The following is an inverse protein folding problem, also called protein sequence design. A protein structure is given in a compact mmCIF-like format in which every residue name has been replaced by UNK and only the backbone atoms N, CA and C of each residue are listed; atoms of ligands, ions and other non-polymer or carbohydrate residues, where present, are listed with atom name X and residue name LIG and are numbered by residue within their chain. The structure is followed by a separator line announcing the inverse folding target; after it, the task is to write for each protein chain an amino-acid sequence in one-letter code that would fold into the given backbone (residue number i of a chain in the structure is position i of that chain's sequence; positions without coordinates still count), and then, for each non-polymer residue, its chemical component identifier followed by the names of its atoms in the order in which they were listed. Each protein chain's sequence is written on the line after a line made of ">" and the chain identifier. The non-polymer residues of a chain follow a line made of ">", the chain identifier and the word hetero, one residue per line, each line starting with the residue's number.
data_IF_437174263580
#
_entry.id   IF_437174263580
#
_cell.length_a   1.000
_cell.length_b   1.000
_cell.length_c   1.000
_cell.angle_alpha   90.00
_cell.angle_beta   90.00
_cell.angle_gamma   90.00
#
_symmetry.space_group_name_H-M   'P 1'
#
loop_
_entity.id
_entity.type
_entity.pdbx_description
1 polymer ?
#
# COMPACT_ATOMS: atom_id res chain seq x y z
N UNK A 1 28.39 3.43 -12.01
CA UNK A 1 27.53 2.72 -11.08
C UNK A 1 28.45 1.58 -10.83
N UNK A 2 29.00 1.28 -10.01
CA UNK A 2 29.46 -0.18 -9.58
C UNK A 2 28.39 -1.00 -9.41
N UNK A 3 28.60 -2.45 -10.29
CA UNK A 3 27.78 -3.50 -10.85
C UNK A 3 28.27 -4.65 -9.54
N UNK A 4 27.03 -4.29 -8.45
CA UNK A 4 27.55 -5.43 -7.45
C UNK A 4 26.46 -6.45 -7.59
N UNK A 5 27.50 -7.77 -8.53
CA UNK A 5 27.27 -9.01 -8.55
C UNK A 5 27.08 -9.56 -7.08
N UNK A 6 26.00 -9.28 -6.39
CA UNK A 6 25.75 -10.44 -5.36
C UNK A 6 24.51 -11.38 -5.57
N UNK A 7 24.88 -12.78 -4.88
CA UNK A 7 24.41 -13.96 -5.65
C UNK A 7 22.60 -13.36 -4.60
N UNK A 8 21.62 -13.48 -5.28
CA UNK A 8 20.38 -13.43 -4.66
C UNK A 8 19.88 -11.88 -5.58
N UNK A 9 19.27 -11.95 -6.62
CA UNK A 9 18.35 -11.17 -7.00
C UNK A 9 17.64 -10.09 -6.14
N UNK A 10 16.62 -8.96 -6.37
CA UNK A 10 16.04 -8.40 -6.05
C UNK A 10 14.68 -8.62 -6.84
N UNK A 11 13.50 -8.16 -6.08
CA UNK A 11 12.33 -7.89 -6.39
C UNK A 11 12.31 -6.57 -6.03
N UNK A 12 11.24 -5.95 -6.59
CA UNK A 12 10.26 -4.69 -6.52
C UNK A 12 8.91 -5.14 -6.82
N UNK A 13 7.75 -4.64 -6.15
CA UNK A 13 6.22 -4.92 -6.40
C UNK A 13 5.91 -3.17 -6.36
N UNK A 14 5.41 -3.31 -7.52
CA UNK A 14 4.05 -1.92 -7.52
C UNK A 14 2.44 -2.48 -7.12
N UNK A 15 2.14 -1.72 -6.16
CA UNK A 15 0.73 -2.60 -6.01
C UNK A 15 0.19 -1.09 -5.51
N UNK A 16 -1.17 -1.49 -6.51
CA UNK A 16 -2.56 -0.01 -6.49
C UNK A 16 -3.40 -0.79 -5.76
N UNK A 17 -3.54 0.02 -4.84
CA UNK A 17 -5.10 -0.12 -4.16
C UNK A 17 -6.21 0.26 -4.90
N UNK A 18 -7.54 -0.47 -4.88
CA UNK A 18 -8.74 -0.71 -5.49
C UNK A 18 -9.57 0.94 -4.74
N UNK A 19 -9.55 1.94 -5.41
CA UNK A 19 -10.51 2.59 -4.29
C UNK A 19 -10.28 2.89 -2.95
N UNK A 20 -9.27 3.24 -3.43
CA UNK A 20 -8.29 3.70 -1.80
C UNK A 20 -8.86 4.16 -0.51
N UNK A 21 -9.61 5.47 -1.33
CA UNK A 21 -10.20 6.07 -0.04
C UNK A 21 -12.17 5.54 0.09
N UNK A 22 -12.67 5.28 -0.80
CA UNK A 22 -13.64 4.68 -0.79
C UNK A 22 -14.01 3.35 0.15
N UNK A 23 -12.90 3.01 0.11
CA UNK A 23 -12.60 0.70 0.68
C UNK A 23 -12.60 0.80 2.12
N UNK A 24 -11.97 2.11 2.46
CA UNK A 24 -11.42 2.26 4.13
C UNK A 24 -12.81 2.10 4.91
N UNK A 25 -12.79 1.15 5.91
CA UNK A 25 -13.49 1.28 7.16
C UNK A 25 -13.29 1.98 8.15
N UNK A 26 -14.71 3.11 8.44
CA UNK A 26 -14.42 3.79 9.75
C UNK A 26 -14.21 3.12 11.07
N UNK A 27 -14.00 2.03 11.23
CA UNK A 27 -14.01 1.60 12.56
C UNK A 27 -12.26 1.17 12.39
N UNK A 28 -11.66 0.73 11.55
CA UNK A 28 -10.40 0.83 10.94
C UNK A 28 -9.55 2.62 11.36
N UNK A 29 -10.20 3.41 10.95
CA UNK A 29 -9.88 4.75 10.97
C UNK A 29 -9.56 4.91 12.50
N UNK A 30 -11.02 4.75 13.51
CA UNK A 30 -10.97 5.30 14.36
C UNK A 30 -10.01 4.43 15.27
N UNK A 31 -9.65 3.21 14.67
CA UNK A 31 -8.43 2.77 15.60
C UNK A 31 -7.59 2.82 15.30
N UNK A 32 -6.39 3.22 14.66
CA UNK A 32 -5.93 3.38 14.17
C UNK A 32 -5.39 4.94 15.56
N UNK A 33 -6.41 5.34 15.13
CA UNK A 33 -6.37 6.91 15.78
C UNK A 33 -6.36 6.78 17.34
N UNK A 34 -6.68 5.77 18.09
CA UNK A 34 -6.58 5.22 19.01
C UNK A 34 -5.38 4.48 19.53
N UNK A 35 -4.89 3.94 18.90
CA UNK A 35 -3.52 3.26 19.02
C UNK A 35 -2.16 4.00 19.26
N UNK A 36 -2.90 5.17 18.12
CA UNK A 36 -1.89 6.31 17.80
C UNK A 36 -1.40 7.36 18.89
N UNK A 37 -2.72 7.40 19.89
CA UNK A 37 -2.44 7.88 21.15
C UNK A 37 -3.09 9.19 21.28
N UNK A 38 -4.38 9.78 20.30
CA UNK A 38 -5.07 10.60 20.50
C UNK A 38 -6.40 10.66 21.13
N UNK A 39 -6.71 11.96 21.53
CA UNK A 39 -7.72 11.79 22.95
C UNK A 39 -9.22 11.90 22.06
N UNK A 40 -9.90 11.14 22.99
CA UNK A 40 -10.99 10.60 22.90
C UNK A 40 -11.62 11.71 21.95
N UNK A 41 -11.97 12.96 22.17
CA UNK A 41 -12.14 13.94 21.83
C UNK A 41 -12.04 14.20 20.13
N UNK A 42 -10.74 14.43 20.10
CA UNK A 42 -10.22 14.28 18.63
C UNK A 42 -10.52 13.09 17.62
N UNK A 43 -10.61 11.77 18.39
CA UNK A 43 -11.44 10.71 17.73
C UNK A 43 -12.81 10.70 17.41
N UNK A 44 -13.65 11.52 18.48
CA UNK A 44 -15.37 11.57 18.21
C UNK A 44 -15.28 12.82 16.83
N UNK A 45 -14.22 13.70 17.15
CA UNK A 45 -14.71 14.85 15.76
C UNK A 45 -14.25 14.01 14.60
N UNK A 46 -13.03 13.14 14.52
CA UNK A 46 -13.02 12.27 13.10
C UNK A 46 -14.15 11.92 12.81
N UNK A 47 -14.85 10.97 13.87
CA UNK A 47 -15.78 9.77 13.42
C UNK A 47 -17.26 10.71 12.68
N UNK A 48 -17.33 11.96 13.19
CA UNK A 48 -18.27 12.67 12.82
C UNK A 48 -17.82 13.16 11.21
N UNK A 49 -16.60 13.66 11.15
CA UNK A 49 -16.40 14.54 9.76
C UNK A 49 -16.60 13.08 8.90
N UNK A 50 -16.28 11.65 9.07
CA UNK A 50 -16.07 10.85 8.15
C UNK A 50 -17.70 10.52 7.74
N UNK A 51 -18.65 10.47 9.03
CA UNK A 51 -19.93 9.83 8.94
C UNK A 51 -21.04 10.73 8.69
N UNK A 52 -20.70 11.79 8.63
CA UNK A 52 -22.24 12.60 8.39
C UNK A 52 -22.06 13.05 6.79
N UNK A 53 -21.66 12.78 5.81
CA UNK A 53 -21.42 12.89 4.80
C UNK A 53 -22.42 12.41 3.96
N UNK A 54 -23.09 13.05 2.88
CA UNK A 54 -24.41 12.22 2.06
C UNK A 54 -23.80 12.54 0.43
N UNK A 55 -24.40 11.05 -0.50
CA UNK A 55 -24.19 11.18 -1.61
C UNK A 55 -25.70 11.36 -2.30
N UNK A 56 -25.63 11.92 -3.31
CA UNK A 56 -26.82 12.17 -4.68
C UNK A 56 -25.88 11.83 -5.66
N UNK A 57 -26.98 10.89 -6.59
CA UNK A 57 -26.80 10.88 -8.15
C UNK A 57 -27.03 11.53 -8.98
N UNK A 58 -26.35 12.15 -9.26
CA UNK A 58 -26.66 13.45 -10.45
C UNK A 58 -27.68 12.63 -11.82
N UNK A 59 -29.16 12.59 -11.83
CA UNK A 59 -29.80 11.98 -13.32
C UNK A 59 -30.10 13.46 -14.03
N UNK A 60 -29.41 13.66 -15.68
CA UNK A 60 -29.74 14.60 -16.38
C UNK A 60 -29.46 15.33 -15.76
N UNK A 61 -28.41 15.71 -14.64
CA UNK A 61 -27.78 17.12 -14.05
C UNK A 61 -28.19 17.63 -12.67
N UNK A 62 -29.27 16.79 -12.72
CA UNK A 62 -30.33 17.05 -11.15
C UNK A 62 -29.73 15.83 -10.00
N UNK A 63 -29.90 16.55 -9.22
CA UNK A 63 -29.78 15.48 -7.69
C UNK A 63 -30.93 15.14 -7.09
N UNK A 64 -30.75 13.60 -7.20
CA UNK A 64 -31.34 12.47 -7.44
C UNK A 64 -31.73 11.37 -6.21
N UNK A 65 -32.01 11.17 -5.36
CA UNK A 65 -32.29 10.38 -4.05
C UNK A 65 -31.03 10.77 -3.51
N UNK A 66 -30.52 9.98 -1.96
CA UNK A 66 -29.83 10.64 -0.56
C UNK A 66 -29.33 9.54 -0.42
N UNK A 67 -28.17 8.40 -0.33
CA UNK A 67 -27.18 8.00 0.10
C UNK A 67 -26.42 8.30 1.34
N UNK A 68 -26.28 7.63 2.45
CA UNK A 68 -25.33 7.86 3.28
C UNK A 68 -24.16 6.69 2.82
N UNK A 69 -23.01 6.55 3.16
CA UNK A 69 -21.80 6.02 2.80
C UNK A 69 -21.76 5.25 3.64
N UNK A 70 -21.60 4.37 4.38
CA UNK A 70 -21.27 3.26 5.50
C UNK A 70 -19.51 3.12 6.18
N UNK A 71 -18.99 3.68 4.79
CA UNK A 71 -17.00 3.49 4.87
C UNK A 71 -16.82 4.64 3.82
N UNK A 72 -15.51 4.57 4.32
CA UNK A 72 -14.46 5.45 2.74
C UNK A 72 -14.62 6.48 3.50
N UNK A 73 -13.29 7.34 2.68
CA UNK A 73 -13.24 8.92 2.84
C UNK A 73 -13.51 9.96 1.89
N UNK A 74 -14.03 10.86 2.03
CA UNK A 74 -14.35 11.46 1.30
C UNK A 74 -12.86 12.11 0.17
N UNK A 75 -12.96 11.99 -1.25
CA UNK A 75 -11.91 12.74 -1.79
C UNK A 75 -12.58 13.88 -1.92
N UNK A 76 -11.56 15.08 -2.34
CA UNK A 76 -11.49 16.64 -1.76
C UNK A 76 -11.49 17.24 -0.90
N UNK A 77 -12.10 16.24 0.31
CA UNK A 77 -11.52 17.26 1.57
C UNK A 77 -10.03 16.94 1.91
N UNK A 78 -9.99 18.48 2.27
CA UNK A 78 -8.79 18.43 2.83
C UNK A 78 -7.95 18.05 4.33
N UNK A 79 -9.01 17.08 4.95
CA UNK A 79 -8.60 16.16 6.01
C UNK A 79 -8.15 15.00 5.47
N UNK A 80 -8.90 14.38 4.48
CA UNK A 80 -8.60 13.17 3.87
C UNK A 80 -7.32 12.39 3.47
N UNK A 81 -6.41 13.58 3.07
CA UNK A 81 -5.27 12.74 3.25
C UNK A 81 -4.24 12.75 4.12
N UNK A 82 -4.20 13.47 4.86
CA UNK A 82 -3.81 13.14 6.34
C UNK A 82 -4.19 12.13 7.14
N UNK A 83 -6.14 11.73 6.91
CA UNK A 83 -6.12 10.64 7.51
C UNK A 83 -5.65 9.13 7.00
N UNK A 84 -5.18 9.04 5.43
CA UNK A 84 -5.49 8.06 4.57
C UNK A 84 -3.61 7.83 4.91
N UNK A 85 -3.04 8.39 5.30
CA UNK A 85 -1.59 8.95 5.83
C UNK A 85 -1.16 8.04 7.08
N UNK A 86 -1.92 8.78 7.89
CA UNK A 86 -1.99 7.85 9.37
C UNK A 86 -2.65 6.58 9.18
N UNK A 87 -3.43 6.27 8.43
CA UNK A 87 -4.30 4.32 8.41
C UNK A 87 -3.11 3.44 7.54
N UNK A 88 -2.28 4.19 6.55
CA UNK A 88 -1.07 3.92 5.64
C UNK A 88 0.15 3.19 6.88
N UNK A 89 0.38 4.29 7.75
CA UNK A 89 1.49 3.94 8.69
C UNK A 89 1.30 2.82 9.74
N UNK A 90 0.07 2.05 9.75
CA UNK A 90 -0.08 0.46 9.86
C UNK A 90 0.44 -0.20 9.22
N UNK A 91 0.67 0.20 7.61
CA UNK A 91 1.31 -1.43 6.74
C UNK A 91 2.87 -0.76 6.74
N UNK A 92 3.29 0.47 6.95
CA UNK A 92 4.74 0.61 7.37
C UNK A 92 5.36 0.26 8.05
N UNK A 93 4.66 0.26 9.17
CA UNK A 93 5.26 -0.30 10.38
C UNK A 93 4.91 -2.00 10.49
N UNK A 94 3.89 -3.06 9.69
CA UNK A 94 4.14 -4.76 9.58
C UNK A 94 5.30 -4.64 8.66
N UNK A 95 6.36 -3.96 7.55
CA UNK A 95 7.30 -3.97 6.82
C UNK A 95 8.46 -3.66 7.71
N UNK A 96 8.33 -2.85 8.51
CA UNK A 96 9.49 -2.06 9.29
C UNK A 96 9.64 -3.22 10.71
N UNK A 97 8.24 -4.03 11.08
CA UNK A 97 8.78 -4.84 11.98
C UNK A 97 9.63 -6.30 11.53
N UNK A 98 8.64 -6.72 10.40
CA UNK A 98 9.56 -7.62 9.13
C UNK A 98 11.00 -7.29 9.21
N UNK A 99 11.42 -6.34 8.57
CA UNK A 99 12.94 -5.98 8.43
C UNK A 99 13.68 -5.76 9.70
N UNK A 100 13.11 -5.51 11.12
CA UNK A 100 13.19 -5.31 12.14
C UNK A 100 14.18 -6.83 12.71
N UNK A 101 13.08 -7.85 12.22
CA UNK A 101 13.21 -9.23 12.68
C UNK A 101 14.26 -9.88 11.27
N UNK A 102 14.69 -8.89 10.45
CA UNK A 102 15.52 -9.55 9.46
C UNK A 102 15.21 -10.42 8.65
N UNK A 103 13.54 -10.89 8.49
CA UNK A 103 12.84 -11.36 7.37
C UNK A 103 12.77 -10.69 6.13
N UNK A 104 12.34 -9.47 6.21
CA UNK A 104 12.55 -8.72 4.74
C UNK A 104 14.24 -7.73 4.66
N UNK A 105 14.08 -7.97 3.91
CA UNK A 105 15.67 -7.53 3.23
C UNK A 105 14.92 -5.72 2.76
N UNK A 106 15.75 -5.01 2.80
CA UNK A 106 15.64 -3.28 2.23
C UNK A 106 15.99 -3.21 1.33
N UNK A 107 16.58 -2.07 0.15
CA UNK A 107 17.70 -1.95 -0.46
C UNK A 107 18.00 -0.44 0.28
N UNK A 108 19.32 0.02 -0.41
CA UNK A 108 20.09 0.34 -0.13
C UNK A 108 20.70 1.35 -1.41
N UNK A 109 20.09 3.31 -1.77
CA UNK A 109 20.80 3.56 -2.73
C UNK A 109 21.99 4.24 -2.67
N UNK A 110 22.28 4.76 -1.61
CA UNK A 110 23.80 4.77 -1.29
C UNK A 110 24.65 4.06 0.13
N UNK A 111 25.56 4.39 0.32
CA UNK A 111 26.07 4.03 1.33
C UNK A 111 25.66 4.63 2.72
N UNK A 112 25.12 5.69 2.42
CA UNK A 112 24.92 6.23 3.93
C UNK A 112 23.27 6.43 3.79
N UNK A 113 22.62 6.09 2.86
CA UNK A 113 21.44 6.23 2.71
C UNK A 113 20.63 5.48 3.63
N UNK A 114 19.39 5.87 4.08
CA UNK A 114 18.03 5.16 4.90
C UNK A 114 17.94 3.57 4.02
N UNK A 115 17.78 2.56 4.81
CA UNK A 115 17.16 1.51 4.03
C UNK A 115 15.34 1.86 3.97
N UNK A 116 15.45 1.30 2.60
CA UNK A 116 14.09 1.23 2.18
C UNK A 116 13.47 0.42 1.59
N UNK A 117 12.48 -0.68 2.38
CA UNK A 117 11.92 -1.57 2.28
C UNK A 117 10.23 -1.25 1.54
N UNK A 118 10.03 -0.12 1.61
CA UNK A 118 8.47 0.12 1.02
C UNK A 118 8.48 1.78 0.97
N UNK A 119 8.01 2.05 -0.32
CA UNK A 119 7.91 3.50 -0.45
C UNK A 119 6.19 4.22 -0.74
N UNK A 120 5.01 4.38 0.26
CA UNK A 120 3.88 4.72 0.12
C UNK A 120 3.58 6.25 -0.42
N UNK A 121 2.75 6.54 -1.10
CA UNK A 121 2.16 7.44 -2.04
C UNK A 121 0.57 7.42 -2.55
N UNK A 122 0.00 8.06 -1.49
CA UNK A 122 -1.48 8.11 -1.39
C UNK A 122 -1.80 6.53 -1.86
N UNK A 123 -2.13 5.92 -2.97
CA UNK A 123 -2.78 5.14 -3.74
C UNK A 123 -1.90 3.79 -3.87
N UNK A 124 -0.80 4.22 -4.38
CA UNK A 124 0.61 3.16 -4.94
C UNK A 124 1.22 2.92 -4.12
N UNK A 125 1.69 1.82 -3.80
CA UNK A 125 2.83 1.25 -2.57
C UNK A 125 3.99 0.42 -4.00
N UNK A 126 5.15 1.19 -3.51
CA UNK A 126 6.37 0.62 -4.23
C UNK A 126 7.13 -0.73 -3.06
N UNK A 127 6.85 -1.61 -3.23
CA UNK A 127 7.72 -2.49 -2.41
C UNK A 127 8.98 -2.86 -2.73
N UNK A 128 10.14 -3.34 -1.48
CA UNK A 128 11.58 -4.04 -2.13
C UNK A 128 11.52 -5.00 -1.36
N UNK A 129 12.30 -6.01 -1.69
CA UNK A 129 12.66 -7.57 -1.04
C UNK A 129 13.41 -8.35 -2.36
N UNK A 130 14.30 -9.02 -1.20
CA UNK A 130 14.92 -10.34 -1.90
C UNK A 130 14.14 -10.74 -2.79
N UNK A 131 14.26 -10.90 -3.98
CA UNK A 131 13.66 -12.12 -5.10
C UNK A 131 13.67 -13.59 -4.33
N UNK A 132 13.31 -13.68 -3.44
CA UNK A 132 13.14 -15.12 -2.72
C UNK A 132 11.43 -15.29 -2.36
N UNK A 133 11.03 -16.56 -2.46
CA UNK A 133 9.58 -17.23 -2.11
C UNK A 133 9.35 -16.51 -1.04
N UNK A 134 10.42 -16.92 -0.02
CA UNK A 134 10.34 -16.33 1.32
C UNK A 134 9.45 -15.28 1.84
N UNK A 135 11.00 -14.04 0.78
CA UNK A 135 10.38 -12.71 1.04
C UNK A 135 9.07 -11.64 0.53
N UNK A 136 8.22 -12.81 -0.33
CA UNK A 136 7.36 -12.59 -1.34
C UNK A 136 6.22 -13.34 -0.30
N UNK A 137 6.04 -14.05 0.62
CA UNK A 137 5.37 -14.40 1.03
C UNK A 137 5.07 -13.63 2.20
N UNK A 138 6.50 -13.31 3.04
CA UNK A 138 6.30 -12.07 4.17
C UNK A 138 5.60 -10.51 3.57
N UNK A 139 6.02 -10.44 2.14
CA UNK A 139 5.12 -9.18 1.90
C UNK A 139 3.57 -9.53 1.40
N UNK A 140 3.20 -10.59 1.22
CA UNK A 140 1.68 -10.76 0.51
C UNK A 140 0.97 -11.06 2.26
N UNK A 141 1.41 -11.75 3.13
CA UNK A 141 1.12 -11.68 4.84
C UNK A 141 0.66 -10.60 5.61
N UNK A 142 1.72 -9.43 5.19
CA UNK A 142 1.21 -7.97 5.35
C UNK A 142 0.41 -7.67 4.73
N UNK A 143 0.26 -7.12 3.27
CA UNK A 143 -0.81 -6.71 2.51
C UNK A 143 -1.79 -7.42 3.12
N UNK A 144 -1.76 -9.01 3.09
CA UNK A 144 -2.81 -9.40 3.45
C UNK A 144 -3.73 -9.04 5.16
N UNK A 145 -2.89 -9.13 5.59
CA UNK A 145 -2.97 -8.62 7.32
C UNK A 145 -3.77 -7.26 7.62
N UNK A 146 -3.01 -6.35 6.69
CA UNK A 146 -3.43 -5.03 6.33
C UNK A 146 -4.99 -4.59 5.44
N UNK A 147 -4.72 -5.17 4.46
CA UNK A 147 -6.25 -5.41 3.91
C UNK A 147 -7.72 -6.25 4.75
N UNK A 148 -7.28 -7.34 5.35
CA UNK A 148 -8.28 -7.75 6.60
C UNK A 148 -8.63 -6.59 7.24
N UNK A 149 -8.08 -6.04 7.91
CA UNK A 149 -8.17 -4.97 8.80
C UNK A 149 -8.99 -3.44 8.65
N UNK A 150 -8.32 -3.34 7.31
CA UNK A 150 -8.41 -1.63 6.67
C UNK A 150 -9.37 -1.85 5.62
N UNK A 151 -9.89 -3.38 5.35
CA UNK A 151 -10.61 -3.76 3.81
C UNK A 151 -10.27 -3.02 2.81
N UNK A 152 -9.18 -2.48 2.63
CA UNK A 152 -8.73 -2.29 1.43
C UNK A 152 -8.49 -3.45 0.39
N UNK A 153 -8.04 -2.81 -0.93
CA UNK A 153 -7.83 -3.47 -1.82
C UNK A 153 -6.42 -3.91 -2.75
N UNK A 154 -5.83 -4.68 -3.01
CA UNK A 154 -4.99 -4.69 -4.21
C UNK A 154 -5.70 -4.65 -5.14
N UNK A 155 -5.24 -3.82 -6.15
CA UNK A 155 -5.80 -4.54 -7.90
C UNK A 155 -4.58 -4.51 -8.34
N UNK A 156 -4.88 -6.44 -8.56
CA UNK A 156 -4.17 -7.10 -9.30
C UNK A 156 -3.47 -7.12 -10.51
N UNK A 157 -4.88 -6.20 -11.28
CA UNK A 157 -4.79 -6.08 -12.86
C UNK A 157 -3.75 -4.62 -13.30
N UNK A 158 -3.50 -3.63 -11.65
CA UNK A 158 -2.55 -2.45 -12.16
C UNK A 158 -1.81 -2.60 -11.24
N UNK A 159 -1.76 -3.84 -10.72
CA UNK A 159 -0.22 -4.16 -9.38
C UNK A 159 0.54 -5.12 -10.51
N UNK A 160 2.20 -5.00 -10.56
CA UNK A 160 3.12 -5.71 -10.71
C UNK A 160 4.72 -5.93 -10.30
N UNK A 161 4.72 -6.80 -10.69
CA UNK A 161 6.48 -7.69 -10.12
C UNK A 161 7.60 -7.35 -10.93
N UNK A 162 8.80 -6.69 -10.46
CA UNK A 162 9.34 -5.99 -11.20
C UNK A 162 10.63 -7.05 -10.51
N UNK A 163 11.79 -7.25 -11.53
CA UNK A 163 12.86 -8.83 -11.08
C UNK A 163 14.04 -8.05 -11.64
N UNK A 164 15.22 -7.63 -10.67
CA UNK A 164 16.81 -6.72 -11.36
C UNK A 164 17.35 -7.77 -12.12
N UNK A 165 18.35 -7.10 -13.23
CA UNK A 165 18.69 -7.89 -13.99
C UNK A 165 19.92 -9.19 -13.39
N UNK A 166 20.11 -8.95 -12.61
CA UNK A 166 20.91 -9.97 -12.12
C UNK A 166 20.31 -11.37 -11.09
N UNK A 167 19.24 -11.06 -11.73
CA UNK A 167 18.36 -12.24 -11.07
C UNK A 167 17.79 -13.13 -12.11
N UNK A 168 18.65 -14.59 -11.55
CA UNK A 168 19.40 -15.59 -12.59
C UNK A 168 18.12 -17.19 -11.99
N UNK A 169 17.93 -16.61 -10.91
CA UNK A 169 16.84 -17.67 -10.09
C UNK A 169 15.46 -18.27 -10.60
N UNK A 170 15.20 -19.90 -10.32
CA UNK A 170 13.87 -19.87 -10.40
C UNK A 170 13.74 -19.79 -8.63
N UNK A 171 12.70 -19.51 -8.11
CA UNK A 171 11.37 -19.67 -9.25
C UNK A 171 10.68 -18.08 -9.71
N UNK A 172 10.48 -17.56 -10.55
CA UNK A 172 9.49 -16.36 -10.45
C UNK A 172 8.43 -16.76 -11.22
N UNK A 173 8.05 -18.11 -11.45
CA UNK A 173 6.81 -18.18 -11.13
C UNK A 173 6.00 -18.46 -10.17
N UNK A 174 6.31 -19.12 -9.03
CA UNK A 174 6.39 -19.46 -7.77
C UNK A 174 6.37 -17.93 -7.42
N UNK A 175 7.16 -17.16 -7.29
CA UNK A 175 6.92 -15.65 -6.36
C UNK A 175 5.85 -14.61 -7.39
N UNK A 176 5.46 -15.09 -8.63
CA UNK A 176 3.97 -14.42 -8.93
C UNK A 176 2.81 -14.93 -8.98
N UNK A 177 2.90 -16.39 -8.33
CA UNK A 177 1.81 -17.17 -8.21
C UNK A 177 1.37 -17.14 -6.73
N UNK A 178 2.37 -16.46 -5.85
CA UNK A 178 2.61 -16.38 -4.15
C UNK A 178 2.03 -14.86 -4.31
N UNK A 179 2.24 -13.95 -4.86
CA UNK A 179 1.69 -12.87 -4.86
C UNK A 179 0.71 -12.31 -5.66
N UNK A 180 0.19 -13.64 -6.44
CA UNK A 180 -0.61 -13.47 -7.36
C UNK A 180 -0.74 -12.50 -8.48
N UNK A 181 0.13 -11.86 -9.02
CA UNK A 181 0.42 -10.80 -9.50
C UNK A 181 1.28 -11.02 -10.78
N UNK A 182 0.93 -9.98 -12.29
CA UNK A 182 1.73 -10.14 -13.31
C UNK A 182 3.58 -9.71 -13.41
N UNK A 183 4.05 -10.02 -14.31
CA UNK A 183 5.94 -9.50 -14.06
C UNK A 183 5.42 -8.31 -15.11
N UNK A 184 6.31 -6.93 -14.22
CA UNK A 184 6.11 -5.86 -15.24
C UNK A 184 7.08 -6.09 -16.53
N UNK A 185 6.52 -5.33 -18.00
CA UNK A 185 6.87 -5.87 -19.32
C UNK A 185 8.57 -5.26 -19.21
N UNK A 186 9.22 -5.73 -19.71
CA UNK A 186 10.60 -5.40 -19.90
C UNK A 186 10.53 -3.91 -20.92
N UNK A 187 9.30 -3.53 -21.44
CA UNK A 187 9.36 -2.24 -22.29
C UNK A 187 8.53 -1.13 -21.70
N UNK A 188 8.21 -1.70 -20.47
CA UNK A 188 7.76 -0.43 -19.20
C UNK A 188 8.52 0.66 -18.93
N UNK A 189 9.06 1.66 -20.09
CA UNK A 189 9.74 2.89 -19.46
C UNK A 189 9.11 3.77 -18.82
N UNK A 190 8.69 3.64 -17.90
CA UNK A 190 7.45 4.62 -16.40
C UNK A 190 7.79 4.11 -15.00
N UNK A 191 9.24 4.05 -14.74
CA UNK A 191 9.71 4.41 -13.78
C UNK A 191 9.32 6.25 -13.12
N UNK A 192 9.21 6.54 -14.62
CA UNK A 192 9.02 8.27 -13.89
C UNK A 192 7.65 8.60 -14.03
N UNK A 193 6.77 8.23 -13.88
CA UNK A 193 5.81 8.43 -13.19
C UNK A 193 5.15 8.86 -11.68
N UNK A 194 6.51 8.90 -11.16
CA UNK A 194 6.90 9.29 -9.42
C UNK A 194 7.27 10.33 -9.08
N UNK A 195 6.83 11.18 -10.08
CA UNK A 195 7.00 12.57 -9.48
C UNK A 195 5.50 13.51 -9.76
#
# INVERSE_FOLDING_TARGET
>A
MNHKQGQGGWMSIKADMEKAYDRVEWCFVLKVFELFGFSRKWINWIAQCISTSYFSILLNGSPFGNFCPTRGIRQGDPLSPALFILCSEVLSRLFSREESLGRLKSIKVGRDAPSISHLLFAYDLLLFGKATLQEATILDECLGKYMAWSKQKVNREKSSVHFSKNFRGQPVVAILDQLRLKKLPSKAKHLASLC
#
